data_IF_663781423693
#
_entry.id   IF_663781423693
#
_cell.length_a   1.000
_cell.length_b   1.000
_cell.length_c   1.000
_cell.angle_alpha   90.00
_cell.angle_beta   90.00
_cell.angle_gamma   90.00
#
_symmetry.space_group_name_H-M   'P 1'
#
loop_
_entity.id
_entity.type
_entity.pdbx_description
1 polymer ?
#
# COMPACT_ATOMS: atom_id res chain seq x y z
N UNK A 1 -15.06 4.79 8.53
CA UNK A 1 -13.72 4.45 7.90
C UNK A 1 -12.74 3.70 9.03
N UNK A 2 -12.62 2.66 8.41
CA UNK A 2 -11.93 1.86 9.57
C UNK A 2 -10.47 2.53 9.94
N UNK A 3 -9.73 2.14 11.51
CA UNK A 3 -8.41 2.55 11.33
C UNK A 3 -7.32 1.54 10.44
N UNK A 4 -6.47 2.25 9.95
CA UNK A 4 -5.52 1.35 8.65
C UNK A 4 -4.94 -0.63 9.15
N UNK A 5 -5.33 -0.15 10.59
CA UNK A 5 -4.81 -2.07 11.09
C UNK A 5 -5.77 -2.78 10.34
N UNK A 6 -7.19 -2.30 11.28
CA UNK A 6 -8.21 -2.69 11.15
C UNK A 6 -8.72 -2.68 9.70
N UNK A 7 -8.40 -2.35 8.48
CA UNK A 7 -8.77 -1.80 7.32
C UNK A 7 -7.34 -3.23 6.91
N UNK A 8 -6.40 -3.43 6.70
CA UNK A 8 -5.48 -4.07 6.37
C UNK A 8 -5.80 -6.02 6.30
N UNK A 9 -6.46 -5.93 8.09
CA UNK A 9 -6.83 -6.94 8.42
C UNK A 9 -8.13 -7.28 7.82
N UNK A 10 -9.74 -6.61 7.50
CA UNK A 10 -10.67 -6.72 7.05
C UNK A 10 -10.30 -7.41 5.82
N UNK A 11 -9.10 -6.51 5.12
CA UNK A 11 -8.68 -6.52 3.41
C UNK A 11 -7.75 -8.15 3.37
N UNK A 12 -7.55 -8.81 4.47
CA UNK A 12 -6.73 -10.15 4.40
C UNK A 12 -7.27 -11.22 4.32
N UNK A 13 -8.91 -11.13 5.45
CA UNK A 13 -9.98 -11.85 5.51
C UNK A 13 -10.71 -12.22 4.34
N UNK A 14 -10.97 -11.27 2.88
CA UNK A 14 -10.94 -11.16 1.86
C UNK A 14 -9.96 -11.81 0.84
N UNK A 15 -8.61 -11.55 0.99
CA UNK A 15 -7.62 -12.43 0.74
C UNK A 15 -7.64 -13.77 0.69
N UNK A 16 -7.92 -14.38 1.40
CA UNK A 16 -7.91 -16.20 2.21
C UNK A 16 -9.41 -16.58 1.28
N UNK A 17 -10.22 -15.72 0.79
CA UNK A 17 -11.19 -16.45 0.27
C UNK A 17 -10.58 -16.48 -1.44
N UNK A 18 -9.78 -15.59 -1.86
CA UNK A 18 -8.80 -15.80 -3.08
C UNK A 18 -7.67 -17.06 -2.98
N UNK A 19 -7.77 -17.57 -1.77
CA UNK A 19 -6.38 -19.06 -1.75
C UNK A 19 -5.21 -18.14 -1.49
N UNK A 20 -4.80 -16.49 -1.40
CA UNK A 20 -3.84 -16.46 -0.62
C UNK A 20 -3.20 -16.16 0.88
N UNK A 21 -2.04 -16.61 0.47
CA UNK A 21 -1.45 -16.77 2.26
C UNK A 21 -1.59 -15.09 3.26
N UNK A 22 -1.73 -14.27 4.04
CA UNK A 22 -1.60 -13.75 4.67
C UNK A 22 -0.97 -14.10 5.82
N UNK A 23 -0.41 -12.95 7.18
CA UNK A 23 -0.09 -13.24 8.22
C UNK A 23 -1.01 -12.12 8.76
N UNK A 24 -0.89 -12.79 10.40
CA UNK A 24 -1.79 -11.72 11.48
C UNK A 24 -0.82 -11.03 12.04
N UNK A 25 0.47 -11.12 12.05
CA UNK A 25 1.07 -10.18 12.64
C UNK A 25 1.71 -8.98 11.73
N UNK A 26 2.02 -9.28 10.54
CA UNK A 26 2.49 -9.06 9.38
C UNK A 26 1.91 -8.70 7.97
N UNK A 27 1.97 -7.17 7.61
CA UNK A 27 0.90 -6.79 6.30
C UNK A 27 1.55 -7.18 5.05
N UNK A 28 1.66 -8.75 4.79
CA UNK A 28 1.98 -9.16 3.67
C UNK A 28 1.36 -10.30 3.21
N UNK A 29 0.82 -10.01 1.94
CA UNK A 29 0.23 -11.30 1.20
C UNK A 29 0.85 -12.02 0.45
N UNK A 30 1.15 -12.99 0.42
CA UNK A 30 1.30 -14.32 -0.87
C UNK A 30 0.54 -14.33 -1.62
N UNK A 31 0.56 -14.56 -3.03
CA UNK A 31 -0.29 -15.14 -3.82
C UNK A 31 0.23 -16.37 -4.54
N UNK A 32 -0.90 -16.92 -5.14
CA UNK A 32 -0.53 -18.27 -5.60
C UNK A 32 0.91 -18.81 -6.60
N UNK A 33 1.25 -17.35 -7.21
CA UNK A 33 2.42 -17.38 -8.12
C UNK A 33 4.06 -17.35 -7.41
N UNK A 34 3.60 -17.47 -6.11
CA UNK A 34 5.00 -17.33 -4.83
C UNK A 34 4.60 -15.88 -4.74
N UNK A 35 4.36 -14.34 -5.07
CA UNK A 35 5.15 -13.22 -5.10
C UNK A 35 4.45 -12.83 -3.45
N UNK A 36 5.47 -11.98 -3.47
CA UNK A 36 5.37 -11.22 -1.56
C UNK A 36 4.90 -9.95 -1.92
N UNK A 37 3.34 -9.31 -1.58
CA UNK A 37 2.91 -8.28 -2.23
C UNK A 37 2.90 -7.54 -0.36
N UNK A 38 3.73 -6.31 0.42
CA UNK A 38 3.67 -5.86 1.48
C UNK A 38 3.00 -4.25 1.10
N UNK A 39 1.93 -4.11 2.48
CA UNK A 39 1.31 -3.17 2.39
C UNK A 39 1.98 -2.44 4.09
N UNK A 40 2.68 -1.14 3.15
CA UNK A 40 3.18 -0.59 4.70
C UNK A 40 2.66 0.74 4.98
N UNK A 41 2.36 1.01 6.21
CA UNK A 41 1.33 2.38 6.91
C UNK A 41 2.20 3.23 8.08
N UNK A 42 2.61 4.55 7.35
CA UNK A 42 3.12 5.11 8.79
C UNK A 42 2.43 6.64 8.33
N UNK A 43 2.63 7.43 9.31
CA UNK A 43 2.30 9.28 9.68
C UNK A 43 3.34 9.84 8.80
N UNK A 44 4.83 9.11 9.52
CA UNK A 44 5.88 10.07 8.89
C UNK A 44 7.08 9.22 8.39
N UNK A 45 7.69 9.67 7.32
CA UNK A 45 8.79 8.40 6.94
C UNK A 45 9.66 9.60 6.55
N UNK A 46 11.05 9.05 6.69
CA UNK A 46 12.27 9.87 6.55
C UNK A 46 12.45 9.67 4.99
N UNK A 47 13.13 10.40 3.80
CA UNK A 47 13.45 10.23 2.86
C UNK A 47 14.49 9.07 2.77
N UNK A 48 15.38 8.86 3.35
CA UNK A 48 16.43 7.61 3.33
C UNK A 48 15.62 6.24 3.74
N UNK A 49 14.97 6.23 4.77
CA UNK A 49 14.15 5.02 4.89
C UNK A 49 12.97 4.64 3.57
N UNK A 50 12.52 5.31 3.31
CA UNK A 50 11.60 5.45 1.79
C UNK A 50 12.62 4.96 0.66
N UNK A 51 13.60 5.47 0.52
CA UNK A 51 15.00 5.06 -0.45
C UNK A 51 15.20 3.40 -0.15
N UNK A 52 15.45 3.04 0.98
CA UNK A 52 16.10 1.82 1.44
C UNK A 52 14.93 0.58 1.15
N UNK A 53 13.43 1.27 1.21
CA UNK A 53 12.68 0.55 1.27
C UNK A 53 12.39 0.14 -0.43
N UNK A 54 11.89 0.96 -1.19
CA UNK A 54 11.65 0.82 -2.43
C UNK A 54 13.18 0.33 -3.04
N UNK A 55 14.10 0.22 -2.63
CA UNK A 55 15.37 -0.34 -3.72
C UNK A 55 15.38 -1.60 -2.79
N UNK A 56 15.92 -1.53 -1.88
CA UNK A 56 16.17 -3.11 -1.41
C UNK A 56 15.20 -4.24 -1.43
N UNK A 57 13.65 -3.97 -1.42
CA UNK A 57 12.33 -4.53 -1.11
C UNK A 57 12.88 -6.08 -0.58
N UNK A 58 13.39 -5.77 0.70
CA UNK A 58 13.43 -7.20 1.53
C UNK A 58 12.84 -6.86 2.64
N UNK A 59 11.89 -7.77 2.86
CA UNK A 59 11.21 -8.01 4.36
C UNK A 59 11.65 -8.86 5.38
N UNK A 60 11.60 -9.00 6.40
CA UNK A 60 11.78 -10.34 7.42
C UNK A 60 10.55 -10.88 7.57
N UNK A 61 9.97 -11.37 7.26
CA UNK A 61 8.60 -12.55 7.37
C UNK A 61 8.67 -13.51 8.84
N UNK A 62 8.03 -13.67 9.56
CA UNK A 62 7.45 -14.42 10.30
C UNK A 62 6.83 -15.40 9.93
N UNK A 63 7.55 -17.18 9.85
CA UNK A 63 7.19 -18.09 9.99
C UNK A 63 7.26 -19.20 10.83
N UNK A 64 5.99 -19.02 11.03
CA UNK A 64 6.28 -20.19 13.13
C UNK A 64 7.06 -19.38 13.81
N UNK A 65 8.17 -20.53 14.14
CA UNK A 65 8.97 -19.91 15.23
C UNK A 65 10.21 -19.23 14.62
N UNK A 66 10.42 -19.31 13.52
CA UNK A 66 11.78 -18.76 12.42
C UNK A 66 11.52 -17.40 11.82
N UNK A 67 12.73 -16.13 11.65
CA UNK A 67 12.58 -15.73 10.77
C UNK A 67 13.17 -15.79 9.48
N UNK A 68 12.58 -15.62 8.66
CA UNK A 68 12.96 -15.47 7.24
C UNK A 68 12.80 -14.20 6.37
N UNK A 69 13.95 -13.33 5.49
CA UNK A 69 14.04 -12.35 4.68
C UNK A 69 13.54 -12.96 3.54
N UNK A 70 12.52 -12.22 3.12
CA UNK A 70 12.18 -12.29 1.51
C UNK A 70 12.11 -11.40 1.00
N UNK A 71 12.24 -11.38 -0.28
CA UNK A 71 12.23 -10.17 -1.86
C UNK A 71 10.39 -10.19 -1.29
N UNK A 72 10.32 -8.58 -1.74
CA UNK A 72 9.16 -8.49 -1.65
C UNK A 72 8.72 -7.70 -3.01
N UNK A 73 8.05 -8.27 -3.94
CA UNK A 73 7.60 -8.10 -5.40
C UNK A 73 7.30 -6.88 -5.50
N UNK A 74 6.27 -6.59 -4.63
CA UNK A 74 5.07 -5.07 -4.78
C UNK A 74 5.05 -4.33 -2.94
N UNK A 75 5.15 -3.35 -2.82
CA UNK A 75 4.90 -2.67 -1.92
C UNK A 75 3.57 -1.46 -1.85
N UNK A 76 2.92 -1.34 -1.46
CA UNK A 76 1.72 -0.62 -1.15
C UNK A 76 2.04 0.27 -0.49
N UNK A 77 2.19 1.81 -0.26
CA UNK A 77 2.00 2.72 0.97
C UNK A 77 0.57 3.15 1.33
N UNK A 78 0.35 3.00 2.26
CA UNK A 78 -1.26 3.72 2.96
C UNK A 78 -1.19 4.79 3.84
N UNK A 79 -1.33 6.17 3.20
CA UNK A 79 -1.15 7.06 4.10
C UNK A 79 -2.42 7.75 4.03
N UNK A 80 -2.35 7.75 6.15
CA UNK A 80 -3.88 7.81 6.60
C UNK A 80 -3.62 9.54 6.88
N UNK A 81 -3.11 9.85 6.71
CA UNK A 81 -2.30 11.28 6.47
C UNK A 81 -1.91 12.15 4.95
N UNK A 82 -1.60 13.19 4.51
CA UNK A 82 -1.84 13.72 3.18
C UNK A 82 -0.02 12.80 2.85
N UNK A 83 0.17 11.79 1.71
CA UNK A 83 1.99 11.44 1.15
C UNK A 83 2.54 12.73 1.38
N UNK A 84 3.95 12.76 2.28
CA UNK A 84 4.89 13.78 2.33
C UNK A 84 5.18 14.06 0.41
N UNK A 85 5.63 15.46 -0.32
CA UNK A 85 5.56 15.99 -1.04
C UNK A 85 6.57 14.84 -2.02
N UNK A 86 7.79 14.87 -1.13
CA UNK A 86 9.40 14.11 -1.59
C UNK A 86 8.77 12.61 -1.97
N UNK A 87 7.51 11.76 -1.69
CA UNK A 87 7.59 10.59 -1.88
C UNK A 87 6.56 10.51 -3.28
N UNK A 88 5.67 11.12 -3.80
CA UNK A 88 4.96 11.42 -5.05
C UNK A 88 6.13 12.04 -5.94
N UNK A 89 6.98 13.14 -5.55
CA UNK A 89 8.11 13.48 -6.55
C UNK A 89 8.68 12.65 -7.01
N UNK A 90 9.23 11.53 -6.07
CA UNK A 90 9.97 10.74 -6.21
C UNK A 90 10.16 9.50 -7.15
N UNK A 91 8.46 9.05 -6.82
CA UNK A 91 8.10 8.57 -7.49
C UNK A 91 7.73 8.36 -8.97
N UNK A 92 7.75 9.76 -9.66
CA UNK A 92 7.19 10.45 -10.76
C UNK A 92 8.39 10.28 -11.18
N UNK A 93 9.70 10.97 -10.47
CA UNK A 93 11.23 11.06 -11.19
C UNK A 93 11.50 9.93 -11.78
N UNK A 94 11.18 8.83 -10.81
CA UNK A 94 11.83 7.03 -11.07
C UNK A 94 10.69 6.26 -11.97
N UNK A 95 9.99 6.44 -12.93
CA UNK A 95 9.00 5.26 -12.97
C UNK A 95 9.71 3.79 -13.12
N UNK A 96 10.39 3.76 -13.10
CA UNK A 96 10.91 2.04 -12.58
C UNK A 96 10.39 1.51 -11.18
N UNK A 97 9.92 2.84 -9.99
CA UNK A 97 9.24 2.84 -8.95
C UNK A 97 8.07 2.02 -9.10
N UNK A 98 7.16 3.11 -9.79
CA UNK A 98 5.76 3.10 -10.15
C UNK A 98 5.36 1.42 -10.64
N UNK A 99 5.56 1.04 -11.54
CA UNK A 99 5.80 -0.61 -11.74
C UNK A 99 5.98 -1.54 -10.28
N UNK A 100 6.67 -0.92 -9.13
CA UNK A 100 6.58 -1.96 -8.08
C UNK A 100 5.79 -1.38 -7.08
N UNK A 101 6.00 -0.10 -6.96
CA UNK A 101 5.26 0.73 -5.63
C UNK A 101 3.69 1.39 -6.16
N UNK A 102 3.33 0.78 -5.15
CA UNK A 102 1.57 2.16 -5.31
C UNK A 102 1.65 2.80 -3.83
N UNK A 103 0.79 3.69 -4.47
CA UNK A 103 0.22 5.01 -2.88
C UNK A 103 -1.26 4.98 -2.83
N UNK A 104 -1.44 5.01 -1.73
CA UNK A 104 -2.85 5.01 -1.44
C UNK A 104 -2.77 6.30 -0.63
N UNK A 105 -3.51 7.41 -0.76
CA UNK A 105 -3.98 8.50 -0.18
C UNK A 105 -5.13 8.31 0.65
N UNK A 106 -5.31 8.14 1.58
CA UNK A 106 -6.44 7.75 2.74
C UNK A 106 -7.26 8.82 3.07
N UNK A 107 -6.06 10.34 3.18
CA UNK A 107 -6.73 11.78 4.16
C UNK A 107 -7.86 11.80 3.93
N UNK A 108 -8.00 12.23 2.60
CA UNK A 108 -9.74 12.28 2.40
C UNK A 108 -10.43 11.45 2.88
N UNK A 109 -10.80 10.18 3.09
CA UNK A 109 -11.22 9.06 3.43
C UNK A 109 -11.21 9.52 4.88
N UNK A 110 -10.36 9.46 5.64
CA UNK A 110 -10.49 10.01 7.01
C UNK A 110 -10.95 11.28 7.55
N UNK A 111 -11.05 12.02 6.39
CA UNK A 111 -11.40 13.36 6.66
C UNK A 111 -13.21 13.20 6.35
N UNK A 112 -13.93 12.57 6.05
CA UNK A 112 -15.36 11.70 5.87
C UNK A 112 -15.75 11.92 3.90
N UNK A 113 -14.64 11.88 3.79
CA UNK A 113 -14.90 11.89 1.98
C UNK A 113 -14.62 10.38 1.51
N UNK A 114 -15.09 9.88 0.13
CA UNK A 114 -14.74 9.22 -0.38
C UNK A 114 -14.12 9.04 -1.16
N UNK A 115 -12.73 9.79 -1.53
CA UNK A 115 -11.92 9.96 -2.43
C UNK A 115 -10.31 9.44 -1.97
N UNK A 116 -9.84 8.11 -2.38
CA UNK A 116 -8.73 8.16 -2.28
C UNK A 116 -7.32 8.19 -3.55
N UNK A 117 -6.53 9.38 -3.17
CA UNK A 117 -6.03 9.67 -4.22
C UNK A 117 -4.90 8.42 -4.34
N UNK A 118 -4.54 7.80 -5.50
CA UNK A 118 -3.67 7.15 -5.87
C UNK A 118 -2.98 6.61 -6.77
N UNK A 119 -1.61 6.72 -6.17
CA UNK A 119 -0.49 6.03 -7.56
C UNK A 119 -0.54 4.40 -7.97
N UNK A 120 -1.24 3.80 -8.63
CA UNK A 120 -0.81 2.29 -8.82
C UNK A 120 -0.90 1.77 -10.15
N UNK A 121 0.50 1.68 -10.59
CA UNK A 121 1.04 1.04 -12.21
C UNK A 121 1.46 -0.06 -11.93
N UNK A 122 1.07 -0.99 -11.06
CA UNK A 122 2.09 -2.41 -10.48
C UNK A 122 1.16 -3.32 -11.13
N UNK A 123 1.64 -4.69 -11.51
CA UNK A 123 0.83 -5.49 -11.93
C UNK A 123 0.58 -6.52 -10.93
N UNK A 124 0.47 -6.07 -9.53
CA UNK A 124 0.17 -6.51 -8.70
C UNK A 124 -1.68 -6.72 -8.45
N UNK A 125 -1.76 -8.26 -8.53
CA UNK A 125 -3.40 -8.52 -8.63
C UNK A 125 -4.14 -8.11 -7.01
N UNK A 126 -2.63 -8.08 -6.18
CA UNK A 126 -3.09 -8.14 -4.80
C UNK A 126 -3.65 -6.60 -4.66
N UNK A 127 -2.97 -5.41 -5.38
CA UNK A 127 -3.37 -3.99 -5.27
C UNK A 127 -4.96 -3.67 -6.26
N UNK A 128 -5.12 -4.38 -7.08
CA UNK A 128 -6.13 -4.22 -7.59
C UNK A 128 -7.13 -4.77 -7.24
N UNK A 129 -7.13 -6.07 -6.19
CA UNK A 129 -7.91 -6.52 -5.24
C UNK A 129 -8.43 -5.51 -4.07
N UNK A 130 -7.48 -4.87 -3.65
CA UNK A 130 -7.03 -3.67 -2.56
C UNK A 130 -8.25 -2.55 -2.91
N UNK A 131 -7.96 -2.13 -4.33
CA UNK A 131 -9.15 -1.02 -4.76
C UNK A 131 -10.33 -1.74 -4.77
N UNK A 132 -10.64 -3.09 -4.96
CA UNK A 132 -11.70 -3.60 -5.78
C UNK A 132 -12.92 -3.53 -4.22
N UNK A 133 -11.86 -3.64 -3.14
CA UNK A 133 -12.62 -4.18 -1.76
C UNK A 133 -12.67 -2.29 -1.20
N UNK A 134 -11.86 -1.61 -1.76
CA UNK A 134 -12.08 -0.43 -1.14
C UNK A 134 -13.54 0.23 -1.88
N UNK A 135 -13.93 0.38 -3.20
CA UNK A 135 -15.17 0.59 -4.01
C UNK A 135 -16.13 -0.32 -3.48
N UNK A 136 -16.05 -1.47 -3.62
CA UNK A 136 -16.93 -2.59 -2.75
C UNK A 136 -17.75 -2.14 -1.35
N UNK A 137 -16.80 -1.95 -0.69
CA UNK A 137 -17.19 -1.50 1.38
C UNK A 137 -17.56 -0.58 1.05
N UNK A 138 -17.01 0.75 0.92
CA UNK A 138 -17.59 2.03 1.01
C UNK A 138 -17.36 3.39 -0.44
N UNK A 139 -17.58 2.81 -1.20
CA UNK A 139 -18.13 3.66 -2.08
C UNK A 139 -17.05 4.29 -2.56
N UNK A 140 -15.50 3.62 -2.23
CA UNK A 140 -14.25 4.53 -2.55
C UNK A 140 -13.84 5.30 -4.49
N UNK A 141 -13.95 6.02 -4.64
CA UNK A 141 -13.54 6.62 -5.88
C UNK A 141 -12.34 6.85 -5.63
N UNK A 142 -11.44 6.39 -7.02
CA UNK A 142 -10.12 6.51 -7.38
C UNK A 142 -9.93 8.09 -7.88
N UNK A 143 -9.03 8.46 -7.47
CA UNK A 143 -8.22 9.98 -8.40
C UNK A 143 -6.49 9.68 -8.29
N UNK A 144 -6.00 10.24 -9.39
CA UNK A 144 -4.41 10.48 -9.34
C UNK A 144 -4.13 11.30 -7.95
N UNK A 145 -2.89 10.83 -7.83
CA UNK A 145 -2.27 11.78 -6.53
C UNK A 145 -1.61 12.90 -6.72
N UNK A 146 -1.57 13.13 -8.85
CA UNK A 146 -1.45 14.41 -9.40
C UNK A 146 -2.08 15.37 -9.03
N UNK A 147 -3.53 14.89 -9.39
CA UNK A 147 -4.42 15.98 -9.36
C UNK A 147 -4.68 16.52 -7.15
N UNK A 148 -3.41 16.47 -6.38
CA UNK A 148 -3.63 17.59 -5.44
C UNK A 148 -3.48 18.62 -5.75
N UNK A 149 -4.90 19.49 -5.01
CA UNK A 149 -4.85 20.97 -4.58
C UNK A 149 -3.08 21.13 -4.39
N UNK A 150 -2.58 22.27 -4.57
CA UNK A 150 -1.45 22.94 -4.00
C UNK A 150 -2.34 23.60 -2.50
N UNK A 151 -1.25 23.22 -1.19
CA UNK A 151 -1.99 24.12 -0.52
C UNK A 151 -1.46 25.29 -0.51
N UNK A 152 -2.44 26.42 -0.55
CA UNK A 152 -2.42 27.75 -0.31
C UNK A 152 -2.42 27.68 1.03
N UNK A 153 -0.58 28.19 1.47
CA UNK A 153 -0.32 28.61 2.65
C UNK A 153 -0.82 29.84 2.58
#
# INVERSE_FOLDING_TARGET
FPTVWSLIDSFKEQCLLNNWETCETEDWIKTEDGKYHSFLWTQTIHPSTFERIVTTRRCGIRLDNSYKVVDISYTGWLFQDRPPEFVVSWIKEKPELTQKTAIFDLSDIYAGNNICRRVNETESSVFKEFENFLKKEWDIKFKPVDEMPTLTM
#
